data_IF_396558028126
#
_entry.id   IF_396558028126
#
_cell.length_a   1.000
_cell.length_b   1.000
_cell.length_c   1.000
_cell.angle_alpha   90.00
_cell.angle_beta   90.00
_cell.angle_gamma   90.00
#
_symmetry.space_group_name_H-M   'P 1'
#
loop_
_entity.id
_entity.type
_entity.pdbx_description
1 polymer ?
#
# COMPACT_ATOMS: atom_id res chain seq x y z
N UNK A 1 -41.91 25.54 2.94
CA UNK A 1 -42.48 24.67 3.61
C UNK A 1 -43.23 25.00 4.67
N UNK A 2 -44.53 24.18 4.45
CA UNK A 2 -45.84 24.58 5.55
C UNK A 2 -45.77 24.37 6.36
N UNK A 3 -45.45 22.44 6.73
CA UNK A 3 -45.57 21.56 7.14
C UNK A 3 -44.68 20.91 7.71
N UNK A 4 -44.36 19.74 8.92
CA UNK A 4 -43.08 19.48 9.49
C UNK A 4 -43.02 18.27 8.47
N UNK A 5 -44.25 17.90 7.68
CA UNK A 5 -43.73 16.69 6.83
C UNK A 5 -42.53 17.30 5.54
N UNK A 6 -42.85 18.80 4.90
CA UNK A 6 -42.22 19.21 4.21
C UNK A 6 -41.00 19.70 4.54
N UNK A 7 -40.77 20.19 5.96
CA UNK A 7 -39.19 19.93 6.05
C UNK A 7 -38.57 19.13 6.70
N UNK A 8 -39.29 17.43 6.74
CA UNK A 8 -38.17 16.11 6.73
C UNK A 8 -38.08 15.81 5.59
N UNK A 9 -39.19 16.10 4.53
CA UNK A 9 -38.84 16.14 2.91
C UNK A 9 -37.54 16.79 2.10
N UNK A 10 -37.60 17.90 2.94
CA UNK A 10 -36.76 18.89 2.26
C UNK A 10 -35.06 18.34 3.41
N UNK A 11 -35.32 18.23 4.57
CA UNK A 11 -34.03 17.90 5.08
C UNK A 11 -33.43 16.75 4.80
N UNK A 12 -33.95 15.21 4.47
CA UNK A 12 -33.93 14.40 3.75
C UNK A 12 -33.13 14.11 2.51
N UNK A 13 -33.69 15.15 1.28
CA UNK A 13 -33.36 15.64 0.24
C UNK A 13 -31.88 15.98 0.70
N UNK A 14 -31.74 16.97 1.24
CA UNK A 14 -30.40 17.66 1.44
C UNK A 14 -29.14 16.47 1.85
N UNK A 15 -29.56 15.76 2.36
CA UNK A 15 -28.39 14.25 3.07
C UNK A 15 -28.58 13.75 1.98
N UNK A 16 -29.69 13.03 1.12
CA UNK A 16 -29.49 11.83 0.39
C UNK A 16 -28.64 12.10 -1.09
N UNK A 17 -29.30 13.76 -1.18
CA UNK A 17 -29.18 14.31 -2.78
C UNK A 17 -27.01 14.15 -2.68
N UNK A 18 -26.68 14.57 -1.87
CA UNK A 18 -24.85 14.77 -1.96
C UNK A 18 -24.44 13.05 -1.48
N UNK A 19 -25.28 12.29 -0.80
CA UNK A 19 -24.82 11.26 -0.30
C UNK A 19 -24.85 10.33 -2.01
N UNK A 20 -26.13 10.45 -2.64
CA UNK A 20 -26.31 9.67 -3.79
C UNK A 20 -24.82 10.25 -4.57
N UNK A 21 -24.13 11.60 -4.51
CA UNK A 21 -23.03 12.20 -6.00
C UNK A 21 -21.60 11.53 -5.22
N UNK A 22 -21.65 11.46 -3.67
CA UNK A 22 -20.27 11.26 -3.33
C UNK A 22 -20.33 9.41 -3.70
N UNK A 23 -21.09 8.69 -3.84
CA UNK A 23 -21.51 7.43 -4.09
C UNK A 23 -20.48 7.45 -5.41
N UNK A 24 -21.59 8.26 -6.44
CA UNK A 24 -20.83 7.86 -7.49
C UNK A 24 -19.52 8.07 -7.73
N UNK A 25 -19.12 9.52 -7.51
CA UNK A 25 -17.57 9.88 -7.46
C UNK A 25 -16.63 8.64 -6.70
N UNK A 26 -17.27 8.03 -5.60
CA UNK A 26 -16.44 6.80 -5.34
C UNK A 26 -16.37 5.79 -6.08
N UNK A 27 -17.59 5.26 -6.37
CA UNK A 27 -17.39 4.14 -8.09
C UNK A 27 -16.96 4.08 -8.57
N UNK A 28 -16.47 5.49 -9.25
CA UNK A 28 -15.70 6.35 -10.54
C UNK A 28 -13.91 6.22 -10.13
N UNK A 29 -13.78 6.24 -9.04
CA UNK A 29 -12.55 6.17 -8.35
C UNK A 29 -11.93 4.39 -8.02
N UNK A 30 -12.85 3.75 -7.87
CA UNK A 30 -12.83 2.36 -7.71
C UNK A 30 -12.54 1.65 -9.05
N UNK A 31 -13.67 2.36 -10.03
CA UNK A 31 -13.26 1.53 -11.48
C UNK A 31 -11.78 1.62 -11.82
N UNK A 32 -11.51 2.74 -11.60
CA UNK A 32 -9.54 2.32 -12.13
C UNK A 32 -9.34 1.50 -11.64
N UNK A 33 -9.43 0.73 -10.51
CA UNK A 33 -9.04 -0.73 -10.00
C UNK A 33 -9.19 -1.68 -10.16
N UNK A 34 -10.38 -1.71 -11.27
CA UNK A 34 -11.46 -2.46 -12.11
C UNK A 34 -12.05 -3.17 -10.41
N UNK A 35 -12.51 -2.86 -9.71
CA UNK A 35 -13.27 -2.77 -8.69
C UNK A 35 -15.20 -2.22 -9.07
N UNK A 36 -15.76 -3.45 -8.36
CA UNK A 36 -16.96 -2.53 -8.22
C UNK A 36 -17.31 -2.27 -6.69
N UNK A 37 -17.78 -1.00 -6.51
CA UNK A 37 -17.93 -0.62 -4.94
C UNK A 37 -18.95 -1.33 -4.26
N UNK A 38 -19.89 -1.95 -4.67
CA UNK A 38 -21.41 -2.45 -4.37
C UNK A 38 -20.87 -3.87 -4.20
N UNK A 39 -20.41 -4.73 -5.30
CA UNK A 39 -20.21 -6.54 -5.50
C UNK A 39 -18.67 -6.96 -5.03
N UNK A 40 -18.03 -5.92 -5.56
CA UNK A 40 -16.53 -6.61 -4.83
C UNK A 40 -15.93 -6.14 -2.88
N UNK A 41 -16.65 -5.48 -2.37
CA UNK A 41 -16.51 -4.91 -0.92
C UNK A 41 -17.58 -4.55 -0.37
N UNK A 42 -17.76 -5.09 1.24
CA UNK A 42 -18.54 -5.00 1.86
C UNK A 42 -18.50 -3.55 2.55
N UNK A 43 -17.77 -3.24 2.39
CA UNK A 43 -16.90 -1.74 2.90
C UNK A 43 -16.25 -0.99 2.16
N UNK A 44 -15.73 0.02 2.15
CA UNK A 44 -14.73 0.97 1.75
C UNK A 44 -13.57 0.18 2.03
N UNK A 45 -12.94 -0.30 3.59
CA UNK A 45 -11.88 -0.72 4.08
C UNK A 45 -11.85 -2.30 3.20
N UNK A 46 -12.27 -2.73 2.63
CA UNK A 46 -12.61 -4.22 2.09
C UNK A 46 -12.31 -3.92 0.49
N UNK A 47 -12.83 -2.79 -0.47
CA UNK A 47 -12.41 -2.40 -1.59
C UNK A 47 -10.78 -1.81 -1.11
N UNK A 48 -10.38 -0.91 -0.40
CA UNK A 48 -8.88 -0.77 -0.15
C UNK A 48 -7.79 -1.40 0.10
N UNK A 49 -8.22 -2.75 0.44
CA UNK A 49 -7.50 -3.76 0.74
C UNK A 49 -7.19 -4.15 -0.46
N UNK A 50 -8.15 -4.37 -1.14
CA UNK A 50 -8.28 -5.51 -2.18
C UNK A 50 -7.27 -4.31 -3.49
N UNK A 51 -7.24 -3.07 -3.30
CA UNK A 51 -6.88 -2.01 -4.28
C UNK A 51 -4.98 -2.60 -3.31
N UNK A 52 -4.89 -2.32 -2.16
CA UNK A 52 -3.66 -2.75 -1.44
C UNK A 52 -3.21 -4.05 -2.47
N UNK A 53 -3.59 -5.22 -1.99
CA UNK A 53 -2.91 -6.50 -2.66
C UNK A 53 -2.83 -6.39 -4.35
N UNK A 54 -3.96 -5.39 -5.11
CA UNK A 54 -3.49 -5.54 -6.65
C UNK A 54 -2.05 -4.42 -6.72
N UNK A 55 -1.72 -3.18 -5.58
CA UNK A 55 -0.72 -2.62 -5.95
C UNK A 55 0.59 -3.47 -5.33
N UNK A 56 0.31 -4.26 -4.45
CA UNK A 56 1.55 -5.09 -3.78
C UNK A 56 2.20 -5.90 -4.83
N UNK A 57 1.20 -6.74 -5.49
CA UNK A 57 1.34 -7.92 -6.38
C UNK A 57 1.86 -7.00 -7.52
N UNK A 58 1.65 -6.15 -7.82
CA UNK A 58 1.96 -6.16 -9.28
C UNK A 58 3.46 -5.27 -9.33
N UNK A 59 4.31 -4.29 -7.86
CA UNK A 59 5.00 -4.10 -8.00
C UNK A 59 6.68 -5.10 -7.00
N UNK A 60 5.88 -6.46 -7.50
CA UNK A 60 7.39 -7.12 -6.72
C UNK A 60 8.26 -7.04 -7.32
N UNK A 61 9.49 -7.25 -6.29
CA UNK A 61 10.71 -6.99 -6.97
C UNK A 61 11.07 -8.63 -7.04
N UNK A 62 11.88 -8.21 -8.05
CA UNK A 62 12.65 -9.86 -8.53
C UNK A 62 14.28 -9.75 -7.56
N UNK A 63 14.57 -11.17 -7.19
CA UNK A 63 15.64 -11.01 -6.70
C UNK A 63 16.83 -11.33 -8.43
N UNK A 64 17.99 -10.81 -7.97
CA UNK A 64 19.25 -10.17 -9.13
C UNK A 64 19.46 -11.43 -9.68
N UNK A 65 19.50 -11.80 -11.19
CA UNK A 65 19.86 -12.61 -11.90
C UNK A 65 21.28 -12.41 -12.44
N UNK A 66 22.35 -11.65 -12.05
CA UNK A 66 23.96 -11.57 -12.28
C UNK A 66 24.39 -12.49 -11.74
N UNK A 67 25.31 -13.37 -12.59
CA UNK A 67 25.83 -14.47 -12.32
C UNK A 67 26.57 -14.56 -11.29
N UNK A 68 26.57 -15.97 -10.70
CA UNK A 68 27.17 -16.09 -9.75
C UNK A 68 29.07 -16.85 -9.80
N UNK A 69 29.77 -16.67 -9.08
CA UNK A 69 31.46 -17.41 -9.29
C UNK A 69 31.03 -18.66 -9.56
N UNK A 70 31.58 -18.79 -10.99
CA UNK A 70 31.72 -20.20 -11.53
C UNK A 70 32.59 -21.45 -10.47
N UNK A 71 32.19 -22.42 -10.85
CA UNK A 71 32.68 -23.71 -10.17
C UNK A 71 31.99 -24.79 -10.53
N UNK A 72 32.44 -26.15 -9.74
CA UNK A 72 32.44 -27.39 -10.59
C UNK A 72 30.84 -28.19 -9.22
N UNK A 73 30.22 -28.69 -9.76
CA UNK A 73 29.35 -29.58 -8.64
C UNK A 73 29.98 -31.36 -7.84
N UNK A 74 29.73 -30.95 -6.82
CA UNK A 74 30.52 -31.42 -5.85
C UNK A 74 29.81 -33.44 -6.65
N UNK A 75 30.96 -34.10 -6.40
CA UNK A 75 31.25 -35.62 -7.06
C UNK A 75 30.81 -36.30 -5.62
N UNK A 76 31.12 -35.70 -4.65
CA UNK A 76 30.43 -36.16 -3.22
C UNK A 76 29.02 -36.37 -3.07
N UNK A 77 28.55 -35.40 -3.36
CA UNK A 77 26.62 -34.80 -3.53
C UNK A 77 26.16 -35.97 -4.32
N UNK A 78 26.40 -35.84 -5.34
CA UNK A 78 26.15 -36.62 -6.47
C UNK A 78 25.51 -38.09 -6.49
N UNK A 79 26.99 -38.55 -5.45
CA UNK A 79 26.75 -40.43 -4.92
C UNK A 79 25.74 -40.43 -3.90
N UNK A 80 25.35 -39.15 -3.46
CA UNK A 80 24.64 -39.23 -2.08
C UNK A 80 23.25 -39.05 -3.03
N UNK A 81 23.12 -39.09 -4.19
CA UNK A 81 21.40 -38.94 -4.85
C UNK A 81 21.19 -40.08 -5.70
N UNK A 82 22.53 -40.67 -5.84
CA UNK A 82 22.11 -41.79 -6.69
C UNK A 82 21.43 -42.84 -5.30
N UNK A 83 22.20 -43.19 -4.17
CA UNK A 83 21.85 -44.02 -3.32
C UNK A 83 20.20 -43.28 -2.96
N UNK A 84 20.01 -42.78 -2.92
CA UNK A 84 18.62 -42.22 -2.33
C UNK A 84 17.41 -42.58 -3.29
N UNK A 85 17.99 -42.31 -4.62
CA UNK A 85 16.95 -43.08 -6.02
C UNK A 85 17.16 -44.65 -5.68
N UNK A 86 17.94 -45.44 -5.48
CA UNK A 86 18.19 -46.40 -5.66
C UNK A 86 17.25 -47.10 -4.31
N UNK A 87 17.37 -46.77 -3.24
CA UNK A 87 16.68 -46.74 -2.18
C UNK A 87 15.00 -46.39 -2.62
N UNK A 88 14.64 -45.62 -2.69
CA UNK A 88 13.20 -44.84 -2.96
C UNK A 88 12.76 -45.69 -4.49
N UNK A 89 13.57 -46.49 -5.38
CA UNK A 89 13.19 -47.33 -6.66
C UNK A 89 12.88 -46.46 -7.50
N UNK A 90 13.65 -45.44 -7.66
CA UNK A 90 13.64 -44.69 -8.79
C UNK A 90 14.61 -44.54 -9.77
N UNK A 91 14.38 -44.34 -10.60
CA UNK A 91 15.78 -43.89 -12.12
C UNK A 91 16.48 -42.56 -11.76
N UNK A 92 17.52 -43.54 -12.33
CA UNK A 92 18.64 -42.56 -12.08
C UNK A 92 19.52 -42.67 -13.42
N UNK A 93 20.10 -41.54 -13.91
CA UNK A 93 20.53 -41.20 -15.27
C UNK A 93 21.50 -39.96 -15.46
N UNK A 94 21.60 -39.40 -13.97
CA UNK A 94 22.47 -37.92 -14.07
C UNK A 94 23.84 -37.84 -14.23
N UNK A 95 24.72 -37.01 -14.95
CA UNK A 95 26.06 -36.72 -15.07
C UNK A 95 26.79 -35.98 -14.31
N UNK A 96 27.83 -35.79 -14.03
CA UNK A 96 28.70 -34.66 -13.76
C UNK A 96 28.03 -33.65 -14.35
N UNK A 97 29.09 -34.08 -15.60
CA UNK A 97 29.00 -32.74 -16.70
C UNK A 97 27.61 -32.53 -17.06
N UNK A 98 26.45 -32.79 -17.05
CA UNK A 98 24.87 -32.38 -17.31
C UNK A 98 25.22 -31.73 -15.95
N UNK A 99 25.38 -31.95 -14.85
CA UNK A 99 24.94 -30.63 -13.46
C UNK A 99 25.98 -29.63 -14.09
N UNK A 100 27.08 -29.93 -14.11
CA UNK A 100 28.00 -28.53 -14.78
C UNK A 100 27.45 -27.52 -15.92
N UNK A 101 26.80 -28.01 -16.53
CA UNK A 101 26.00 -28.01 -17.70
C UNK A 101 24.94 -27.08 -17.35
N UNK A 102 24.34 -27.82 -16.55
CA UNK A 102 22.97 -26.64 -15.79
C UNK A 102 23.70 -25.69 -14.81
N UNK A 103 24.36 -25.78 -14.02
CA UNK A 103 25.25 -24.66 -13.49
C UNK A 103 25.32 -23.80 -14.46
N UNK A 104 26.22 -23.92 -15.31
CA UNK A 104 26.46 -22.82 -16.31
C UNK A 104 25.36 -21.62 -16.98
N UNK A 105 24.21 -22.87 -17.47
CA UNK A 105 22.83 -22.51 -17.75
C UNK A 105 21.80 -21.61 -16.94
N UNK A 106 21.90 -21.85 -15.30
CA UNK A 106 21.51 -21.22 -14.26
C UNK A 106 22.76 -20.41 -13.80
N UNK A 107 23.42 -19.97 -14.50
CA UNK A 107 24.70 -18.84 -13.92
C UNK A 107 25.33 -18.75 -12.31
N UNK A 108 25.21 -19.81 -12.28
CA UNK A 108 25.57 -20.68 -10.79
C UNK A 108 24.54 -19.28 -9.63
N UNK A 109 23.53 -19.93 -9.94
CA UNK A 109 22.09 -19.13 -9.32
C UNK A 109 21.47 -20.59 -8.92
N UNK A 110 20.86 -20.13 -7.59
CA UNK A 110 19.51 -21.20 -7.57
C UNK A 110 18.73 -21.18 -8.07
N UNK A 111 18.09 -22.75 -8.74
CA UNK A 111 16.86 -21.99 -9.59
C UNK A 111 15.52 -22.23 -9.06
N UNK A 112 15.55 -22.15 -7.41
CA UNK A 112 14.15 -21.59 -6.54
C UNK A 112 14.30 -20.25 -6.32
N UNK A 113 15.43 -19.91 -5.34
CA UNK A 113 15.42 -17.75 -5.03
C UNK A 113 16.58 -17.44 -5.68
N UNK A 114 17.30 -17.38 -6.71
CA UNK A 114 18.38 -17.19 -7.32
C UNK A 114 19.63 -16.87 -6.39
N UNK A 115 19.80 -17.29 -4.66
CA UNK A 115 20.54 -16.97 -4.56
C UNK A 115 21.99 -17.37 -5.15
N UNK A 116 23.25 -16.82 -4.57
CA UNK A 116 24.69 -17.56 -5.30
C UNK A 116 24.75 -18.73 -4.67
N UNK A 117 25.60 -19.77 -5.71
CA UNK A 117 25.79 -20.81 -5.03
C UNK A 117 27.11 -21.30 -4.86
N UNK A 118 27.65 -22.64 -4.51
CA UNK A 118 28.42 -22.57 -4.60
C UNK A 118 28.51 -23.90 -4.21
N UNK A 119 29.96 -24.94 -4.24
CA UNK A 119 30.17 -26.12 -4.16
C UNK A 119 29.42 -26.82 -3.18
N UNK A 120 29.45 -26.11 -1.96
CA UNK A 120 29.38 -26.07 0.12
C UNK A 120 27.65 -26.29 -0.30
N UNK A 121 26.98 -25.30 -1.41
CA UNK A 121 25.46 -24.94 -1.18
C UNK A 121 24.57 -25.40 -2.36
N UNK A 122 25.33 -26.15 -3.45
CA UNK A 122 24.46 -26.09 -5.01
C UNK A 122 23.87 -27.57 -4.15
N UNK A 123 22.62 -28.14 -4.82
CA UNK A 123 22.18 -29.30 -4.96
C UNK A 123 21.56 -29.73 -6.13
N UNK A 124 20.98 -30.55 -6.20
CA UNK A 124 20.27 -31.17 -7.45
C UNK A 124 18.63 -31.28 -7.27
N UNK A 125 18.03 -30.52 -7.65
CA UNK A 125 16.34 -30.83 -7.12
C UNK A 125 15.42 -31.49 -8.38
N UNK A 126 14.95 -32.03 -7.53
CA UNK A 126 13.81 -32.92 -8.90
C UNK A 126 12.48 -31.69 -9.14
N UNK A 127 12.67 -31.59 -10.54
CA UNK A 127 11.44 -30.87 -11.35
C UNK A 127 9.93 -31.47 -10.68
N UNK A 128 10.22 -32.97 -11.37
CA UNK A 128 9.23 -33.74 -10.80
C UNK A 128 9.43 -34.57 -10.15
N UNK A 129 8.63 -34.45 -8.56
CA UNK A 129 8.70 -35.67 -7.32
C UNK A 129 8.99 -36.98 -7.87
N UNK A 130 7.64 -37.33 -8.43
CA UNK A 130 7.82 -38.81 -8.97
C UNK A 130 8.91 -39.16 -9.57
N UNK A 131 9.21 -38.88 -10.30
CA UNK A 131 10.55 -39.19 -10.87
C UNK A 131 12.12 -39.19 -10.31
N UNK A 132 12.78 -40.06 -11.09
CA UNK A 132 14.51 -39.97 -10.07
C UNK A 132 15.09 -39.04 -10.73
N UNK A 133 16.13 -38.78 -10.44
CA UNK A 133 17.66 -37.98 -10.91
C UNK A 133 17.90 -38.36 -12.67
N UNK A 134 17.13 -37.60 -13.35
CA UNK A 134 17.35 -38.02 -14.95
C UNK A 134 17.71 -36.95 -15.63
N UNK A 135 18.60 -36.97 -16.86
CA UNK A 135 18.46 -35.77 -17.45
C UNK A 135 17.30 -35.20 -18.07
N UNK A 136 17.06 -33.80 -17.96
CA UNK A 136 15.75 -32.96 -18.44
C UNK A 136 14.86 -33.01 -16.97
N UNK A 137 14.85 -33.80 -15.99
CA UNK A 137 14.31 -33.58 -14.69
C UNK A 137 15.00 -32.73 -13.26
N UNK A 138 16.20 -32.37 -13.60
CA UNK A 138 17.12 -31.81 -12.44
C UNK A 138 16.66 -30.01 -13.09
N UNK A 139 17.08 -29.47 -11.86
CA UNK A 139 17.13 -28.21 -11.55
C UNK A 139 18.00 -27.67 -10.42
N UNK A 140 18.97 -26.98 -10.52
CA UNK A 140 19.92 -26.71 -9.49
C UNK A 140 19.50 -26.14 -8.69
N UNK A 141 19.24 -25.94 -7.42
CA UNK A 141 18.65 -25.37 -6.42
C UNK A 141 20.05 -25.08 -5.27
N UNK A 142 20.12 -24.35 -4.29
CA UNK A 142 20.52 -24.51 -2.76
C UNK A 142 19.82 -25.07 -1.94
N UNK A 143 20.97 -26.12 -1.54
CA UNK A 143 20.10 -27.34 -0.36
C UNK A 143 18.96 -26.55 0.65
N UNK A 144 18.94 -25.14 1.37
CA UNK A 144 17.90 -24.74 2.02
C UNK A 144 16.64 -24.57 0.93
N UNK A 145 16.47 -24.97 0.11
CA UNK A 145 15.22 -24.49 -1.04
C UNK A 145 14.98 -26.12 -1.47
N UNK A 146 15.68 -26.84 -2.04
CA UNK A 146 15.62 -28.29 -1.79
C UNK A 146 14.77 -28.75 -0.78
N UNK A 147 15.37 -28.76 0.47
CA UNK A 147 14.92 -29.17 1.33
C UNK A 147 13.33 -28.50 1.93
N UNK A 148 13.00 -27.43 1.95
CA UNK A 148 12.26 -26.93 2.27
C UNK A 148 10.90 -26.76 1.01
N UNK A 149 11.34 -27.43 -0.41
CA UNK A 149 10.49 -27.71 -1.37
C UNK A 149 9.46 -28.42 -1.20
N UNK A 150 10.03 -29.82 -0.61
CA UNK A 150 9.40 -30.91 -0.69
C UNK A 150 8.37 -31.53 -1.79
N UNK A 151 7.16 -31.38 -1.64
CA UNK A 151 6.33 -31.93 -2.69
C UNK A 151 6.21 -30.99 -3.73
N UNK A 152 6.03 -29.34 -3.24
CA UNK A 152 5.60 -28.43 -4.03
C UNK A 152 5.76 -28.63 -5.36
N UNK A 153 5.07 -27.92 -6.12
CA UNK A 153 5.51 -27.89 -7.72
C UNK A 153 6.67 -26.42 -7.64
N UNK A 154 7.69 -26.66 -9.06
CA UNK A 154 9.17 -25.80 -8.68
C UNK A 154 7.79 -24.67 -8.80
N UNK A 155 6.68 -24.57 -9.69
CA UNK A 155 6.30 -22.90 -10.20
C UNK A 155 5.72 -22.56 -8.81
N UNK A 156 4.88 -23.06 -7.92
CA UNK A 156 4.03 -22.65 -6.21
C UNK A 156 5.80 -22.27 -5.85
N UNK A 157 6.39 -22.96 -5.60
CA UNK A 157 7.89 -22.89 -5.09
C UNK A 157 8.75 -21.25 -5.01
N UNK A 158 8.38 -21.43 -6.42
CA UNK A 158 9.37 -20.12 -6.59
C UNK A 158 8.60 -18.69 -6.34
N UNK A 159 7.33 -19.04 -6.64
CA UNK A 159 6.49 -17.86 -6.22
C UNK A 159 6.31 -17.72 -5.16
N UNK A 160 6.37 -18.65 -3.77
CA UNK A 160 6.55 -18.48 -2.40
C UNK A 160 7.82 -18.22 -1.91
N UNK A 161 8.84 -18.35 -2.83
CA UNK A 161 9.86 -17.74 -2.52
C UNK A 161 10.31 -16.39 -3.15
N UNK A 162 9.34 -15.60 -4.35
CA UNK A 162 9.00 -14.37 -4.58
C UNK A 162 8.63 -13.44 -3.35
N UNK A 163 7.31 -14.01 -2.93
CA UNK A 163 6.94 -13.66 -1.75
C UNK A 163 7.56 -13.26 -0.57
N UNK A 164 8.45 -14.26 -0.42
CA UNK A 164 9.06 -13.88 0.89
C UNK A 164 9.89 -12.70 0.57
N UNK A 165 10.86 -13.02 -0.98
CA UNK A 165 11.38 -11.66 -0.56
C UNK A 165 11.38 -10.63 -1.07
N UNK A 166 10.04 -10.39 -0.87
CA UNK A 166 9.05 -9.07 -0.56
C UNK A 166 8.74 -9.09 0.52
N UNK A 167 8.72 -10.13 1.82
CA UNK A 167 7.79 -9.99 2.79
C UNK A 167 7.69 -8.60 3.85
N UNK A 168 8.22 -7.93 3.51
CA UNK A 168 8.70 -6.44 3.87
C UNK A 168 7.26 -6.02 3.48
N UNK A 169 7.18 -5.75 1.80
CA UNK A 169 6.28 -5.18 1.06
C UNK A 169 5.08 -5.47 0.57
N UNK A 170 4.16 -6.37 0.91
CA UNK A 170 3.41 -7.18 0.80
C UNK A 170 1.93 -6.87 1.16
N UNK A 171 2.09 -6.94 2.34
CA UNK A 171 0.93 -6.60 3.51
C UNK A 171 0.90 -5.24 4.37
N UNK A 172 2.22 -4.68 3.90
CA UNK A 172 1.64 -3.26 5.30
C UNK A 172 2.55 -2.36 4.12
N UNK A 173 1.95 -1.42 3.59
CA UNK A 173 1.92 -0.76 2.69
C UNK A 173 2.76 0.66 3.72
N UNK A 174 2.99 0.05 4.73
CA UNK A 174 3.90 1.27 5.48
C UNK A 174 4.97 0.36 5.91
N UNK A 175 5.99 0.06 5.16
CA UNK A 175 7.50 -0.98 5.50
C UNK A 175 7.93 0.00 6.15
N UNK A 176 9.22 -0.27 6.16
CA UNK A 176 9.89 0.43 6.90
C UNK A 176 10.81 2.03 6.59
N UNK A 177 10.29 2.18 5.10
CA UNK A 177 10.86 2.59 4.31
C UNK A 177 9.91 3.73 4.90
N UNK A 178 8.21 3.87 4.54
CA UNK A 178 7.07 4.47 4.93
C UNK A 178 7.21 4.69 6.55
N UNK A 179 7.96 4.32 7.23
CA UNK A 179 6.91 4.52 8.96
C UNK A 179 7.23 5.52 9.60
N UNK A 180 8.28 6.48 8.81
CA UNK A 180 8.51 7.75 9.11
C UNK A 180 7.37 8.54 8.81
N UNK A 181 7.00 8.60 7.55
CA UNK A 181 6.03 9.32 6.77
C UNK A 181 4.64 9.06 7.18
N UNK A 182 4.55 7.57 7.82
CA UNK A 182 3.07 7.31 7.99
C UNK A 182 3.15 8.12 9.92
N UNK A 183 3.94 7.45 10.88
CA UNK A 183 3.85 8.19 11.85
C UNK A 183 3.54 9.46 12.00
N UNK A 184 4.18 10.59 10.82
CA UNK A 184 3.68 12.01 10.97
C UNK A 184 2.33 11.86 10.32
N UNK A 185 1.50 11.38 9.54
CA UNK A 185 0.40 11.56 8.80
C UNK A 185 -0.31 11.06 10.07
N UNK A 186 -0.55 10.31 10.62
CA UNK A 186 -1.11 9.68 12.22
C UNK A 186 -1.15 10.73 12.88
N UNK A 187 -0.01 11.00 13.93
CA UNK A 187 0.28 12.03 14.23
C UNK A 187 -0.34 13.23 14.57
N UNK A 188 -1.44 13.27 13.29
CA UNK A 188 -1.50 14.96 12.72
C UNK A 188 -3.12 14.82 12.12
N UNK A 189 -3.63 13.34 12.13
CA UNK A 189 -5.32 12.78 12.30
C UNK A 189 -6.12 13.26 13.19
N UNK A 190 -6.74 14.45 12.96
CA UNK A 190 -7.37 15.16 13.58
C UNK A 190 -9.25 15.43 13.14
N UNK A 191 -9.97 15.03 14.42
CA UNK A 191 -11.38 14.94 14.79
C UNK A 191 -11.97 16.12 14.09
N UNK A 192 -12.88 16.65 14.03
CA UNK A 192 -14.23 17.27 13.64
C UNK A 192 -13.64 18.79 14.46
N UNK A 193 -13.22 19.71 14.19
CA UNK A 193 -13.02 21.08 14.79
C UNK A 193 -14.16 21.35 15.79
N UNK A 194 -14.35 21.63 17.07
CA UNK A 194 -15.16 21.88 18.22
C UNK A 194 -14.76 22.93 18.77
N UNK A 195 -14.96 24.30 18.30
CA UNK A 195 -14.50 25.47 18.82
C UNK A 195 -15.80 26.01 19.34
N UNK A 196 -15.63 26.27 20.74
CA UNK A 196 -16.80 27.41 21.46
C UNK A 196 -16.08 28.53 21.69
N UNK A 197 -16.35 29.34 21.00
CA UNK A 197 -16.33 31.08 21.19
C UNK A 197 -17.16 31.81 22.68
N UNK A 198 -18.39 31.11 22.50
CA UNK A 198 -19.27 31.63 23.61
C UNK A 198 -20.50 30.92 23.82
N UNK A 199 -20.59 30.05 24.98
CA UNK A 199 -21.38 29.11 25.31
C UNK A 199 -22.72 29.11 25.46
N UNK A 200 -23.18 31.02 25.78
CA UNK A 200 -24.36 31.20 25.70
C UNK A 200 -24.57 32.53 25.14
N UNK A 201 -25.37 32.86 23.95
CA UNK A 201 -25.49 33.88 23.60
C UNK A 201 -27.50 34.12 23.57
N UNK A 202 -27.90 35.31 23.90
CA UNK A 202 -28.85 35.25 24.40
C UNK A 202 -29.35 37.07 23.34
N UNK A 203 -30.64 37.05 22.52
CA UNK A 203 -31.22 37.96 22.02
C UNK A 203 -31.33 39.38 23.04
N UNK A 204 -30.89 40.41 22.61
CA UNK A 204 -30.84 41.70 23.11
C UNK A 204 -30.16 41.84 24.59
N UNK A 205 -29.60 40.55 24.97
CA UNK A 205 -28.80 40.32 26.26
C UNK A 205 -27.20 40.37 26.19
N UNK A 206 -26.71 39.76 25.27
CA UNK A 206 -25.71 39.20 24.80
C UNK A 206 -24.56 40.46 23.91
N UNK A 207 -23.69 41.11 24.94
CA UNK A 207 -23.02 41.64 24.15
C UNK A 207 -21.96 41.13 22.75
N UNK A 208 -21.81 41.52 21.35
CA UNK A 208 -20.85 40.73 20.66
C UNK A 208 -19.58 42.03 20.64
N UNK A 209 -18.88 42.10 19.71
CA UNK A 209 -17.89 43.25 19.10
C UNK A 209 -18.23 44.04 18.84
N UNK A 210 -17.16 44.96 19.60
CA UNK A 210 -17.38 46.55 19.83
C UNK A 210 -18.59 47.00 21.02
N UNK A 211 -19.07 45.93 21.41
CA UNK A 211 -19.93 46.40 22.27
C UNK A 211 -21.53 46.20 22.04
N UNK A 212 -21.57 45.48 20.80
CA UNK A 212 -23.16 45.80 20.26
C UNK A 212 -24.18 44.71 20.76
N UNK A 213 -25.02 44.71 21.02
CA UNK A 213 -26.34 43.87 21.25
C UNK A 213 -26.40 42.84 20.40
N UNK A 214 -26.20 41.63 20.38
CA UNK A 214 -27.05 40.89 19.80
C UNK A 214 -28.43 40.51 19.01
N UNK A 215 -29.02 40.85 17.97
CA UNK A 215 -30.08 40.99 17.81
C UNK A 215 -30.53 39.49 16.89
N UNK A 216 -29.96 38.79 16.60
CA UNK A 216 -30.31 37.52 15.76
C UNK A 216 -29.09 36.63 15.95
N UNK A 217 -29.48 35.08 16.30
CA UNK A 217 -28.83 33.98 16.31
C UNK A 217 -29.09 32.64 15.09
N UNK A 218 -27.82 32.90 14.34
CA UNK A 218 -28.45 31.56 13.19
C UNK A 218 -27.60 30.30 13.60
N UNK A 219 -28.14 29.06 13.25
CA UNK A 219 -27.17 27.85 13.35
C UNK A 219 -26.74 27.31 11.28
N UNK A 220 -25.80 27.55 11.41
CA UNK A 220 -25.29 26.48 10.39
C UNK A 220 -24.93 25.26 10.27
N UNK A 221 -25.74 24.48 9.42
CA UNK A 221 -24.81 23.03 8.84
C UNK A 221 -24.59 22.13 8.03
N UNK A 222 -23.81 22.01 8.02
CA UNK A 222 -23.34 21.39 6.30
C UNK A 222 -23.89 19.80 6.10
N UNK A 223 -24.30 20.12 4.90
CA UNK A 223 -25.20 18.68 4.79
C UNK A 223 -24.05 17.50 4.50
N UNK A 224 -23.99 16.83 4.65
CA UNK A 224 -23.00 15.65 4.84
C UNK A 224 -21.63 16.08 4.19
N UNK A 225 -21.34 16.83 5.19
CA UNK A 225 -19.65 17.30 5.10
C UNK A 225 -18.86 16.27 4.70
N UNK A 226 -18.99 15.02 5.42
CA UNK A 226 -17.61 14.43 5.07
C UNK A 226 -18.09 13.66 4.03
N UNK A 227 -18.88 13.04 3.53
CA UNK A 227 -19.35 12.79 2.31
C UNK A 227 -19.07 13.26 0.86
N UNK A 228 -19.50 15.01 1.36
CA UNK A 228 -19.12 15.94 -0.04
C UNK A 228 -17.44 15.30 0.14
N UNK A 229 -16.26 15.88 1.05
CA UNK A 229 -15.12 15.73 1.46
C UNK A 229 -14.42 14.48 0.45
N UNK A 230 -15.53 13.14 0.97
CA UNK A 230 -14.74 11.82 0.25
C UNK A 230 -15.09 11.76 -1.25
N UNK A 231 -15.83 12.80 -1.77
CA UNK A 231 -16.37 13.13 -3.23
C UNK A 231 -15.28 14.11 -4.10
N UNK A 232 -14.25 14.69 -3.34
CA UNK A 232 -13.29 15.43 -3.88
C UNK A 232 -12.09 14.23 -3.97
N UNK A 233 -10.65 14.92 -4.65
CA UNK A 233 -9.35 14.34 -5.03
C UNK A 233 -8.75 14.18 -3.18
N UNK A 234 -8.39 13.05 -3.01
CA UNK A 234 -8.02 12.06 -2.30
C UNK A 234 -6.58 11.41 -2.34
N UNK A 235 -5.99 11.61 -1.77
CA UNK A 235 -4.23 10.98 -1.76
C UNK A 235 -3.84 9.51 -1.41
N UNK A 236 -3.94 8.82 -2.74
CA UNK A 236 -3.94 7.16 -2.70
C UNK A 236 -2.45 6.41 -3.19
N UNK A 237 -2.00 5.41 -2.42
CA UNK A 237 -1.01 4.73 -3.21
C UNK A 237 -0.13 4.76 -2.19
N UNK A 238 1.27 4.15 -2.40
CA UNK A 238 2.54 4.34 -1.76
C UNK A 238 2.84 6.24 -1.24
N UNK A 239 3.03 5.76 -0.29
CA UNK A 239 3.60 7.32 0.76
C UNK A 239 5.33 7.48 0.15
N UNK A 240 5.05 8.53 -0.25
CA UNK A 240 6.21 9.75 -1.31
C UNK A 240 6.91 11.24 -0.36
N UNK A 241 7.80 10.94 0.19
CA UNK A 241 8.07 12.23 0.08
C UNK A 241 9.14 13.43 -1.42
N UNK A 242 8.20 14.24 -1.26
CA UNK A 242 9.11 15.12 -1.96
C UNK A 242 10.18 16.51 -1.47
N UNK A 243 11.13 17.10 -1.17
CA UNK A 243 11.46 18.04 -0.40
C UNK A 243 11.09 19.32 -1.68
N UNK A 244 11.16 20.37 -0.70
CA UNK A 244 10.71 21.82 -1.20
C UNK A 244 11.85 22.07 -2.50
N UNK A 245 11.16 22.30 -3.63
CA UNK A 245 12.03 23.11 -4.10
C UNK A 245 11.30 24.83 -4.77
N UNK A 246 11.97 25.81 -5.73
CA UNK A 246 11.93 26.55 -6.32
C UNK A 246 10.29 26.26 -7.05
N UNK A 247 9.38 27.08 -6.86
CA UNK A 247 8.04 27.27 -8.03
C UNK A 247 7.09 26.00 -7.29
N UNK A 248 7.39 25.33 -5.93
CA UNK A 248 6.35 24.17 -5.54
C UNK A 248 4.92 24.84 -5.07
N UNK A 249 5.18 26.53 -4.75
CA UNK A 249 3.83 26.92 -4.34
C UNK A 249 2.97 27.25 -5.77
N UNK A 250 3.73 27.66 -7.14
CA UNK A 250 3.04 27.80 -8.32
C UNK A 250 2.28 26.68 -8.62
N UNK A 251 3.25 25.42 -8.27
CA UNK A 251 2.64 23.87 -8.95
C UNK A 251 1.69 23.82 -8.10
N UNK A 252 1.62 23.71 -6.41
CA UNK A 252 0.16 23.41 -5.78
C UNK A 252 -0.71 24.44 -6.06
N UNK A 253 -0.19 25.98 -6.43
CA UNK A 253 -1.75 26.54 -7.27
C UNK A 253 -2.69 26.36 -8.24
N UNK A 254 -1.22 25.46 -9.10
CA UNK A 254 -1.71 25.18 -10.99
C UNK A 254 -2.66 23.72 -10.80
N UNK A 255 -2.81 23.09 -9.30
CA UNK A 255 -3.05 22.07 -9.45
C UNK A 255 -2.40 21.18 -10.26
N UNK A 256 -0.95 20.92 -10.17
CA UNK A 256 -0.05 20.42 -10.87
C UNK A 256 0.24 19.10 -9.46
N UNK A 257 0.30 19.52 -8.69
CA UNK A 257 0.62 18.64 -7.38
C UNK A 257 -0.68 18.82 -6.30
N UNK A 258 -0.69 17.56 -5.86
CA UNK A 258 -1.71 17.31 -4.73
C UNK A 258 -0.92 16.60 -4.03
N UNK A 259 -1.18 17.29 -2.27
CA UNK A 259 -0.97 16.38 -1.48
C UNK A 259 -0.62 16.94 -0.01
N UNK A 260 0.27 16.42 1.02
CA UNK A 260 0.09 17.23 2.26
C UNK A 260 1.53 18.00 2.65
N UNK A 261 1.68 19.65 3.00
CA UNK A 261 1.98 20.17 3.43
C UNK A 261 2.91 20.24 4.32
N UNK A 262 4.17 20.45 5.13
CA UNK A 262 4.73 20.28 6.24
C UNK A 262 5.53 21.16 6.62
N UNK A 263 4.89 22.28 7.23
CA UNK A 263 5.13 23.85 7.11
C UNK A 263 5.24 24.51 8.21
N UNK A 264 6.10 25.39 8.76
CA UNK A 264 5.73 26.53 10.00
C UNK A 264 4.71 27.57 9.37
N UNK A 265 3.37 27.99 10.33
CA UNK A 265 2.53 29.18 10.07
C UNK A 265 3.38 30.21 11.58
N UNK A 266 3.08 31.22 11.01
CA UNK A 266 3.16 32.33 12.08
C UNK A 266 2.16 33.65 12.00
N UNK A 267 1.69 33.94 12.79
CA UNK A 267 1.26 35.69 12.41
C UNK A 267 1.75 36.36 12.26
N UNK A 268 1.80 37.19 11.44
CA UNK A 268 2.57 38.41 11.13
C UNK A 268 2.19 39.44 12.37
N UNK A 269 3.26 40.37 12.83
CA UNK A 269 3.34 40.89 14.21
C UNK A 269 2.02 41.81 14.31
N UNK A 270 1.91 42.65 12.52
CA UNK A 270 0.80 43.62 12.69
C UNK A 270 -0.56 43.00 12.41
N UNK A 271 -0.41 41.72 12.58
CA UNK A 271 -2.19 40.96 12.33
C UNK A 271 -2.37 40.13 13.92
N UNK A 272 -1.26 40.14 14.54
CA UNK A 272 -1.52 39.38 16.46
C UNK A 272 -2.89 39.73 17.14
N UNK A 273 -3.39 41.62 17.05
CA UNK A 273 -4.30 42.21 17.39
C UNK A 273 -5.72 41.25 16.99
N UNK A 274 -5.27 41.66 15.61
CA UNK A 274 -6.42 41.38 14.83
C UNK A 274 -7.12 39.36 15.22
N UNK A 275 -6.35 38.37 15.03
CA UNK A 275 -6.28 37.20 15.27
C UNK A 275 -6.37 36.59 17.07
N UNK A 276 -6.01 37.84 17.81
CA UNK A 276 -5.73 37.55 18.81
C UNK A 276 -7.03 36.67 19.22
N UNK A 277 -8.47 36.64 19.09
CA UNK A 277 -9.41 36.04 19.24
C UNK A 277 -9.34 34.59 18.72
N UNK A 278 -8.50 34.10 18.06
CA UNK A 278 -8.57 33.38 17.38
C UNK A 278 -7.25 33.06 15.92
N UNK A 279 -6.68 32.02 15.97
CA UNK A 279 -5.70 31.96 15.28
C UNK A 279 -6.15 31.64 13.75
N UNK A 280 -5.32 32.02 13.28
CA UNK A 280 -6.31 32.21 11.66
C UNK A 280 -6.11 30.49 11.05
N UNK A 281 -7.62 30.10 10.54
CA UNK A 281 -7.84 28.60 9.78
C UNK A 281 -6.63 29.14 8.23
N UNK A 282 -5.83 28.22 7.87
CA UNK A 282 -5.23 27.81 6.80
C UNK A 282 -6.23 26.65 5.95
N UNK A 283 -6.89 27.17 4.75
CA UNK A 283 -7.54 26.44 3.73
C UNK A 283 -6.53 26.96 2.66
N UNK A 284 -5.70 25.99 2.57
CA UNK A 284 -4.71 25.78 1.38
C UNK A 284 -5.92 25.32 0.25
N UNK A 285 -6.11 26.34 -0.72
CA UNK A 285 -6.73 25.95 -2.09
C UNK A 285 -5.59 25.40 -3.04
#
# INVERSE_FOLDING_TARGET
>A
MKTIKDLLVRYNNLDVVPFIKAIKSQRELFKRFDLDMFVDGVSLLGLSEKVMYQTCFDNLQYSSKKPAKAFQFSAKRMSGYKRQDAEAKREFGMTLDHLDMLLQTQKYLCGLCYSPLSSDTASADRINNKLGHIDGNILISCISCNTARKDMSVKGFRYKKLLEFNSDRLVYSIDKEESEIYRKMNANIAGGPSIIFNRYAKRNETKIRDGKLCKKIIGYDANALHLWALGNEMTCGRLTTIEAYGGFVDDIKSDKIFGFLECDFRIPDHLKNYFSEMTPFSKMY
#
